data_IF_244062475748
#
_entry.id   IF_244062475748
#
_cell.length_a   1.000
_cell.length_b   1.000
_cell.length_c   1.000
_cell.angle_alpha   90.00
_cell.angle_beta   90.00
_cell.angle_gamma   90.00
#
_symmetry.space_group_name_H-M   'P 1'
#
loop_
_entity.id
_entity.type
_entity.pdbx_description
1 polymer ?
#
# COMPACT_ATOMS: atom_id res chain seq x y z
N UNK A 1 -2.04 -31.37 -6.66
CA UNK A 1 -1.60 -30.35 -6.36
C UNK A 1 -0.94 -29.32 -7.23
N UNK A 2 -1.54 -28.57 -8.61
CA UNK A 2 -0.22 -28.65 -9.84
C UNK A 2 1.19 -28.00 -9.29
N UNK A 3 2.12 -28.62 -9.41
CA UNK A 3 3.21 -28.00 -8.96
C UNK A 3 4.12 -26.51 -9.46
N UNK A 4 2.95 -26.10 -10.56
CA UNK A 4 3.40 -24.28 -10.76
C UNK A 4 2.93 -23.18 -9.78
N UNK A 5 1.19 -23.58 -9.75
CA UNK A 5 0.87 -23.26 -7.96
C UNK A 5 1.27 -23.61 -6.63
N UNK A 6 1.84 -24.27 -6.41
CA UNK A 6 2.45 -24.39 -5.60
C UNK A 6 3.81 -23.79 -5.00
N UNK A 7 4.57 -23.01 -6.29
CA UNK A 7 5.36 -22.06 -5.85
C UNK A 7 5.31 -21.16 -5.50
N UNK A 8 5.86 -20.77 -4.66
CA UNK A 8 5.93 -19.30 -3.79
C UNK A 8 5.95 -18.10 -4.47
N UNK A 9 6.96 -18.11 -5.65
CA UNK A 9 7.49 -17.07 -6.49
C UNK A 9 6.24 -17.17 -7.63
N UNK A 10 5.74 -17.61 -7.83
CA UNK A 10 4.14 -17.89 -8.79
C UNK A 10 3.37 -17.19 -8.09
N UNK A 11 2.88 -17.75 -6.75
CA UNK A 11 1.73 -17.53 -6.22
C UNK A 11 2.32 -15.74 -5.27
N UNK A 12 2.94 -15.62 -5.06
CA UNK A 12 3.12 -14.05 -4.16
C UNK A 12 3.58 -13.08 -5.06
N UNK A 13 4.26 -13.49 -6.72
CA UNK A 13 4.60 -12.26 -7.39
C UNK A 13 4.24 -12.28 -8.83
N UNK A 14 4.54 -13.12 -9.54
CA UNK A 14 4.05 -13.75 -10.75
C UNK A 14 2.20 -13.26 -11.20
N UNK A 15 1.52 -14.26 -10.29
CA UNK A 15 -0.19 -14.11 -9.98
C UNK A 15 -0.47 -12.59 -9.94
N UNK A 16 0.41 -11.78 -8.57
CA UNK A 16 -0.63 -10.85 -8.23
C UNK A 16 -0.40 -9.64 -9.15
N UNK A 17 1.47 -10.10 -10.23
CA UNK A 17 1.43 -8.81 -10.87
C UNK A 17 0.34 -8.90 -12.22
N UNK A 18 0.72 -10.15 -13.02
CA UNK A 18 -0.70 -10.31 -13.93
C UNK A 18 -2.04 -10.35 -13.33
N UNK A 19 -2.70 -10.37 -12.50
CA UNK A 19 -3.84 -10.73 -12.01
C UNK A 19 -3.92 -8.51 -11.93
N UNK A 20 -3.08 -7.53 -11.79
CA UNK A 20 -2.76 -6.46 -11.87
C UNK A 20 -2.82 -5.99 -13.11
N UNK A 21 -2.16 -6.60 -13.53
CA UNK A 21 -2.07 -5.78 -15.61
C UNK A 21 -3.81 -6.19 -15.49
N UNK A 22 -4.12 -7.40 -15.42
CA UNK A 22 -5.75 -7.62 -15.86
C UNK A 22 -7.34 -6.56 -15.26
N UNK A 23 -6.41 -6.21 -14.25
CA UNK A 23 -7.29 -5.27 -13.81
C UNK A 23 -7.31 -4.36 -14.54
N UNK A 24 -6.19 -3.82 -14.72
CA UNK A 24 -6.10 -2.35 -15.74
C UNK A 24 -6.61 -2.77 -17.26
N UNK A 25 -6.67 -3.87 -17.65
CA UNK A 25 -7.59 -3.90 -18.72
C UNK A 25 -9.12 -3.83 -18.52
N UNK A 26 -8.98 -4.72 -17.35
CA UNK A 26 -10.52 -4.73 -16.98
C UNK A 26 -11.25 -3.08 -16.49
N UNK A 27 -10.24 -2.61 -16.00
CA UNK A 27 -10.42 -0.78 -15.57
C UNK A 27 -11.00 0.06 -17.22
N UNK A 28 -10.32 -0.62 -18.05
CA UNK A 28 -10.04 -0.05 -19.68
C UNK A 28 -11.16 -0.25 -20.61
N UNK A 29 -11.27 -1.67 -20.51
CA UNK A 29 -12.74 -2.35 -21.46
C UNK A 29 -13.87 -1.75 -21.30
N UNK A 30 -14.24 -1.78 -19.09
CA UNK A 30 -15.80 -2.07 -19.01
C UNK A 30 -15.86 -0.40 -18.48
N UNK A 31 -17.63 -0.20 -18.85
CA UNK A 31 -18.45 0.61 -18.25
C UNK A 31 -17.62 0.81 -16.56
N UNK A 32 -16.98 0.36 -15.87
CA UNK A 32 -16.94 0.01 -14.28
C UNK A 32 -16.56 1.56 -13.89
N UNK A 33 -16.20 2.28 -14.91
CA UNK A 33 -16.63 3.85 -14.38
C UNK A 33 -17.82 4.08 -14.03
N UNK A 34 -19.15 3.23 -13.69
CA UNK A 34 -20.35 3.43 -12.91
C UNK A 34 -20.27 2.34 -11.70
N UNK A 35 -20.04 2.96 -10.82
CA UNK A 35 -20.78 2.76 -9.26
C UNK A 35 -19.78 1.78 -8.32
N UNK A 36 -19.75 1.42 -6.97
CA UNK A 36 -19.03 0.67 -6.70
C UNK A 36 -18.14 -1.11 -7.09
N UNK A 37 -18.33 -1.56 -7.92
CA UNK A 37 -17.85 -2.66 -8.75
C UNK A 37 -16.13 -2.54 -9.07
N UNK A 38 -15.42 -1.17 -9.48
CA UNK A 38 -14.01 -1.01 -9.26
C UNK A 38 -13.75 -1.86 -7.90
N UNK A 39 -14.19 -0.94 -6.78
CA UNK A 39 -13.63 -1.04 -5.36
C UNK A 39 -13.34 -2.58 -4.81
N UNK A 40 -14.92 -2.91 -5.25
CA UNK A 40 -15.37 -4.75 -5.05
C UNK A 40 -14.35 -5.52 -5.94
N UNK A 41 -13.76 -5.30 -7.12
CA UNK A 41 -12.94 -5.84 -8.20
C UNK A 41 -12.04 -5.86 -7.41
N UNK A 42 -11.13 -4.82 -6.62
CA UNK A 42 -9.71 -4.79 -5.97
C UNK A 42 -10.01 -5.00 -4.50
N UNK A 43 -10.60 -4.87 -3.83
CA UNK A 43 -11.23 -5.49 -2.88
C UNK A 43 -11.04 -7.15 -3.00
N UNK A 44 -11.43 -7.44 -3.76
CA UNK A 44 -11.81 -9.54 -3.69
C UNK A 44 -10.18 -9.59 -4.18
N UNK A 45 -9.80 -9.21 -5.39
CA UNK A 45 -7.91 -9.33 -5.26
C UNK A 45 -7.15 -9.04 -3.93
N UNK A 46 -7.40 -7.90 -3.25
CA UNK A 46 -6.83 -8.36 -1.93
C UNK A 46 -6.87 -9.43 -1.02
N UNK A 47 -8.10 -9.46 -0.83
CA UNK A 47 -8.84 -10.31 -0.39
C UNK A 47 -8.27 -11.81 -0.32
N UNK A 48 -8.17 -11.74 -1.76
CA UNK A 48 -7.59 -13.25 -1.81
C UNK A 48 -6.19 -13.52 -1.55
N UNK A 49 -5.31 -12.52 -1.59
CA UNK A 49 -4.00 -12.41 -1.10
C UNK A 49 -3.68 -12.53 0.28
N UNK A 50 -4.61 -11.59 1.06
CA UNK A 50 -4.56 -11.65 2.30
C UNK A 50 -5.20 -13.26 3.09
N UNK A 51 -6.14 -13.81 2.31
CA UNK A 51 -6.67 -14.99 2.46
C UNK A 51 -5.20 -16.40 2.02
N UNK A 52 -4.70 -16.16 0.80
CA UNK A 52 -4.08 -16.95 0.43
C UNK A 52 -2.79 -17.42 1.30
N UNK A 53 -2.21 -15.98 2.01
CA UNK A 53 -1.50 -15.75 2.47
C UNK A 53 -1.42 -16.02 3.96
N UNK A 54 -2.11 -15.58 5.03
CA UNK A 54 -2.46 -15.73 6.01
C UNK A 54 -3.07 -16.75 6.67
N UNK A 55 -4.00 -17.71 5.69
CA UNK A 55 -5.03 -18.39 5.48
C UNK A 55 -6.26 -18.01 5.90
N UNK A 56 -7.14 -18.78 5.64
CA UNK A 56 -8.87 -18.78 6.35
C UNK A 56 -9.58 -17.75 7.44
N UNK A 57 -10.26 -16.99 7.57
CA UNK A 57 -10.39 -15.85 8.34
C UNK A 57 -10.88 -17.01 9.86
N UNK A 58 -10.56 -16.78 11.23
CA UNK A 58 -10.77 -17.94 12.12
C UNK A 58 -11.76 -17.01 13.04
N UNK A 59 -13.24 -17.46 13.63
CA UNK A 59 -13.62 -16.57 14.20
C UNK A 59 -13.33 -15.97 15.53
N UNK A 60 -12.42 -16.29 16.02
CA UNK A 60 -12.19 -15.63 16.85
C UNK A 60 -10.72 -15.14 16.77
N UNK A 61 -10.19 -14.38 16.39
CA UNK A 61 -8.45 -13.83 15.51
C UNK A 61 -7.64 -13.39 17.46
N UNK A 62 -6.92 -14.16 17.55
CA UNK A 62 -5.83 -14.17 19.36
C UNK A 62 -4.54 -13.57 19.01
N UNK A 63 -3.83 -14.24 17.58
CA UNK A 63 -2.64 -13.74 16.65
C UNK A 63 -2.89 -12.45 15.85
N UNK A 64 -2.05 -11.35 16.16
CA UNK A 64 -2.16 -10.26 14.79
C UNK A 64 -2.32 -10.72 13.39
N UNK A 65 -1.70 -11.55 13.12
CA UNK A 65 -1.67 -12.33 11.70
C UNK A 65 -3.33 -12.40 11.41
N UNK A 66 -4.02 -12.99 12.63
CA UNK A 66 -5.32 -13.60 12.01
C UNK A 66 -6.09 -12.31 11.86
N UNK A 67 -5.70 -10.93 12.83
CA UNK A 67 -6.53 -9.66 12.60
C UNK A 67 -6.33 -8.93 10.95
N UNK A 68 -5.11 -9.28 10.55
CA UNK A 68 -5.26 -8.76 9.01
C UNK A 68 -6.08 -9.00 8.32
N UNK A 69 -7.02 -10.00 8.16
CA UNK A 69 -7.80 -9.99 7.35
C UNK A 69 -9.13 -9.31 7.33
N UNK A 70 -9.33 -10.00 8.72
CA UNK A 70 -10.57 -8.83 9.07
C UNK A 70 -10.62 -7.09 8.62
N UNK A 71 -9.10 -6.78 9.25
CA UNK A 71 -8.29 -5.21 9.01
C UNK A 71 -9.02 -4.85 7.47
N UNK A 72 -8.35 -5.74 6.49
CA UNK A 72 -8.81 -5.49 5.46
C UNK A 72 -10.15 -5.86 4.88
N UNK A 73 -11.01 -6.46 5.26
CA UNK A 73 -12.64 -6.72 4.90
C UNK A 73 -13.06 -5.03 5.32
N UNK A 74 -12.64 -4.92 6.44
CA UNK A 74 -13.10 -3.44 7.09
C UNK A 74 -12.28 -2.25 6.23
N UNK A 75 -11.48 -2.45 5.88
CA UNK A 75 -10.73 -1.21 4.65
C UNK A 75 -11.62 -1.43 3.61
N UNK A 76 -12.23 -2.78 3.07
CA UNK A 76 -12.96 -3.05 1.50
C UNK A 76 -14.22 -2.18 1.92
N UNK A 77 -14.83 -2.37 3.45
CA UNK A 77 -16.52 -2.12 3.70
C UNK A 77 -16.21 -0.33 3.65
N UNK A 78 -15.43 0.10 4.40
CA UNK A 78 -14.93 1.80 4.49
C UNK A 78 -14.59 2.19 2.96
N UNK A 79 -14.14 1.76 2.51
CA UNK A 79 -13.66 2.47 1.08
C UNK A 79 -15.22 1.89 0.41
N UNK A 80 -15.75 1.21 0.03
CA UNK A 80 -16.91 0.64 -0.86
C UNK A 80 -17.63 2.26 -0.20
N UNK A 81 -18.23 2.92 1.20
CA UNK A 81 -18.66 3.94 1.74
C UNK A 81 -18.37 4.92 1.78
N UNK A 82 -16.84 5.03 1.47
CA UNK A 82 -16.33 6.25 0.82
C UNK A 82 -16.39 6.68 -0.44
N UNK A 83 -16.88 5.42 -1.18
CA UNK A 83 -16.85 5.73 -2.83
C UNK A 83 -18.34 6.75 -2.97
N UNK A 84 -19.25 6.58 -1.93
CA UNK A 84 -20.89 6.61 -2.04
C UNK A 84 -20.55 8.73 -1.54
N UNK A 85 -19.61 8.45 -0.54
CA UNK A 85 -19.40 9.79 0.01
C UNK A 85 -19.13 11.05 -0.41
N UNK A 86 -19.92 11.92 -0.92
CA UNK A 86 -18.83 13.41 -1.50
C UNK A 86 -18.00 14.00 -0.88
N UNK A 87 -17.90 14.01 0.49
CA UNK A 87 -17.18 14.68 1.33
C UNK A 87 -15.59 13.96 1.61
N UNK A 88 -14.51 14.77 1.10
CA UNK A 88 -13.29 13.88 1.22
C UNK A 88 -12.74 14.09 2.94
N UNK A 89 -13.50 15.54 3.37
CA UNK A 89 -12.67 15.32 4.97
C UNK A 89 -13.37 14.14 5.45
N UNK A 90 -14.17 13.64 5.53
CA UNK A 90 -15.19 12.72 6.03
C UNK A 90 -14.13 11.46 5.65
N UNK A 91 -13.72 11.02 4.52
CA UNK A 91 -13.19 10.12 4.31
C UNK A 91 -11.99 9.90 4.54
N UNK A 92 -11.06 10.86 4.99
CA UNK A 92 -9.78 11.23 5.29
C UNK A 92 -9.98 10.84 6.62
N UNK A 93 -10.42 11.81 7.63
CA UNK A 93 -10.90 11.49 8.82
C UNK A 93 -11.22 10.09 9.06
N UNK A 94 -11.84 8.99 8.75
CA UNK A 94 -12.17 7.92 8.50
C UNK A 94 -11.44 6.55 8.17
N UNK A 95 -10.25 7.07 7.17
CA UNK A 95 -9.30 6.27 7.04
C UNK A 95 -8.57 6.78 8.34
N UNK A 96 -8.01 7.54 8.62
CA UNK A 96 -6.81 8.02 9.77
C UNK A 96 -7.42 7.18 10.77
N UNK A 97 -8.75 7.11 11.29
CA UNK A 97 -9.26 6.59 12.25
C UNK A 97 -9.16 5.24 12.13
N UNK A 98 -9.43 4.46 10.84
CA UNK A 98 -9.51 3.53 10.92
C UNK A 98 -7.94 2.99 11.01
N UNK A 99 -6.86 3.63 10.63
CA UNK A 99 -5.18 3.64 11.02
C UNK A 99 -5.21 3.46 12.73
N UNK A 100 -5.68 4.12 13.14
CA UNK A 100 -5.92 4.51 14.68
C UNK A 100 -6.62 3.15 15.28
N UNK A 101 -7.70 2.71 14.57
CA UNK A 101 -8.09 1.50 15.22
C UNK A 101 -7.82 0.09 15.07
N UNK A 102 -6.92 0.41 13.58
CA UNK A 102 -5.79 -1.18 13.58
C UNK A 102 -4.60 -0.94 13.87
N UNK A 103 -3.85 0.34 14.94
CA UNK A 103 -2.82 0.27 15.78
C UNK A 103 -3.17 -0.04 16.89
N UNK A 104 -4.48 0.02 17.69
CA UNK A 104 -5.03 -0.14 18.86
C UNK A 104 -5.24 -1.80 19.53
N UNK A 105 -5.84 -2.26 18.28
CA UNK A 105 -6.66 -3.80 17.93
C UNK A 105 -5.06 -4.40 18.03
N UNK A 106 -4.37 -4.51 17.09
CA UNK A 106 -3.28 -4.89 16.78
C UNK A 106 -2.02 -4.83 17.64
N UNK A 107 -1.84 -3.48 18.97
CA UNK A 107 -1.37 -3.06 20.17
C UNK A 107 -1.90 -3.12 21.37
N UNK A 108 -3.30 -3.82 21.47
CA UNK A 108 -3.39 -3.78 22.49
C UNK A 108 -2.96 -4.59 23.95
N UNK A 109 -2.32 -6.03 23.53
CA UNK A 109 -1.79 -6.19 24.66
C UNK A 109 -0.91 -5.86 25.32
N UNK A 110 -0.14 -4.99 23.92
CA UNK A 110 1.71 -4.44 24.09
C UNK A 110 1.20 -3.28 25.12
N UNK A 111 0.19 -2.06 24.84
CA UNK A 111 -0.46 -1.43 25.57
C UNK A 111 -0.33 -1.86 27.12
N UNK A 112 -0.96 -2.84 27.41
CA UNK A 112 -1.49 -3.42 29.10
C UNK A 112 0.13 -3.59 29.61
N UNK A 113 1.40 -3.93 29.13
CA UNK A 113 2.31 -4.59 29.20
C UNK A 113 3.45 -2.83 29.35
N UNK A 114 3.27 -1.74 28.49
CA UNK A 114 4.01 -0.91 28.86
C UNK A 114 4.88 0.10 27.07
N UNK A 115 5.00 1.10 27.37
CA UNK A 115 5.29 1.73 25.95
C UNK A 115 6.98 1.25 25.44
N UNK A 116 7.23 0.57 24.62
CA UNK A 116 8.74 0.06 24.31
C UNK A 116 8.67 0.95 22.61
N UNK A 117 10.10 0.75 22.36
CA UNK A 117 10.46 1.26 20.89
C UNK A 117 9.41 0.66 19.76
N UNK A 118 9.48 -0.24 19.82
CA UNK A 118 8.38 -1.22 18.86
C UNK A 118 7.23 -0.10 18.66
N UNK A 119 6.20 -0.38 19.61
CA UNK A 119 5.25 0.47 20.02
C UNK A 119 5.04 1.81 19.26
N UNK A 120 6.67 2.32 20.28
CA UNK A 120 6.56 4.11 19.30
C UNK A 120 6.94 4.03 17.87
N UNK A 121 7.35 3.52 17.42
CA UNK A 121 7.74 3.15 16.34
C UNK A 121 6.83 2.53 15.25
N UNK A 122 5.89 1.57 15.49
CA UNK A 122 4.58 1.46 14.70
C UNK A 122 3.52 2.70 15.03
N UNK A 123 3.60 3.31 16.42
CA UNK A 123 2.34 4.45 16.59
C UNK A 123 3.11 5.71 15.41
N UNK A 124 4.34 5.74 15.23
CA UNK A 124 4.57 6.89 14.19
C UNK A 124 4.64 6.47 12.79
N UNK A 125 5.17 5.49 12.59
CA UNK A 125 4.83 4.47 11.34
C UNK A 125 2.77 4.71 11.04
N UNK A 126 2.28 4.39 11.81
CA UNK A 126 0.74 4.90 11.44
C UNK A 126 0.32 6.21 11.01
N UNK A 127 0.92 6.69 12.22
CA UNK A 127 0.67 9.10 11.58
C UNK A 127 1.14 8.93 10.79
N UNK A 128 2.12 8.31 10.08
CA UNK A 128 3.01 9.03 9.04
C UNK A 128 1.97 8.72 7.46
N UNK A 129 1.95 7.34 7.47
CA UNK A 129 0.72 6.79 6.30
C UNK A 129 -0.52 7.47 6.87
N UNK A 130 -1.07 8.04 8.28
CA UNK A 130 -2.34 8.77 7.87
C UNK A 130 -2.48 10.04 7.67
N UNK A 131 -1.09 10.95 8.04
CA UNK A 131 -0.78 11.77 7.63
C UNK A 131 -1.02 12.24 5.99
N UNK A 132 -0.21 11.09 5.92
CA UNK A 132 0.07 10.67 3.81
C UNK A 132 -1.30 10.42 3.04
N UNK A 133 -1.91 9.55 3.65
CA UNK A 133 -3.55 9.32 3.02
C UNK A 133 -4.29 10.94 3.03
N UNK A 134 -4.62 11.24 4.27
CA UNK A 134 -4.99 12.49 4.23
C UNK A 134 -4.66 13.89 3.57
N UNK A 135 -3.22 13.98 3.51
CA UNK A 135 -2.66 14.44 2.58
C UNK A 135 -2.54 14.78 0.74
N UNK A 136 -3.11 13.14 0.77
CA UNK A 136 -3.33 12.74 -0.88
C UNK A 136 -4.50 13.03 -1.15
N UNK A 137 -5.52 12.52 -0.22
CA UNK A 137 -7.23 13.00 -0.43
C UNK A 137 -6.90 14.53 -0.98
N UNK A 138 -6.95 15.39 -0.19
CA UNK A 138 -6.65 16.36 0.04
C UNK A 138 -6.41 17.50 -1.45
N UNK A 139 -4.99 16.65 -2.29
CA UNK A 139 -5.00 16.78 -3.53
C UNK A 139 -5.85 17.00 -4.41
N UNK A 140 -6.72 15.48 -3.99
CA UNK A 140 -7.93 14.93 -5.35
C UNK A 140 -9.32 16.30 -4.61
N UNK A 141 -9.23 16.73 -3.25
CA UNK A 141 -10.28 17.80 -3.60
C UNK A 141 -10.01 19.16 -4.21
N UNK A 142 -8.57 19.46 -4.53
CA UNK A 142 -7.81 20.64 -5.30
C UNK A 142 -8.71 20.41 -6.61
N UNK A 143 -9.55 21.72 -7.35
CA UNK A 143 -9.90 22.41 -8.63
C UNK A 143 -9.69 20.90 -9.65
N UNK A 144 -10.55 20.24 -9.87
CA UNK A 144 -11.10 19.18 -11.57
C UNK A 144 -9.67 19.70 -12.52
N UNK A 145 -9.20 20.52 -12.65
CA UNK A 145 -8.37 21.00 -14.01
C UNK A 145 -6.46 19.99 -13.32
N UNK A 146 -6.26 19.96 -11.80
CA UNK A 146 -5.15 19.20 -10.94
C UNK A 146 -5.31 18.03 -11.15
N UNK A 147 -6.82 17.44 -11.16
CA UNK A 147 -6.64 15.26 -11.37
C UNK A 147 -6.50 14.96 -12.55
N UNK A 148 -6.84 15.96 -13.66
CA UNK A 148 -6.69 15.31 -15.25
C UNK A 148 -4.91 14.86 -15.18
N UNK A 149 -4.00 15.68 -14.15
CA UNK A 149 -2.78 15.70 -14.73
C UNK A 149 -1.48 15.05 -14.11
N UNK A 150 -2.27 14.14 -12.72
CA UNK A 150 -1.37 13.30 -12.17
C UNK A 150 -2.26 12.15 -11.57
N UNK A 151 -2.71 11.36 -12.18
CA UNK A 151 -3.13 9.47 -11.80
C UNK A 151 -2.08 8.86 -11.07
N UNK A 152 -1.20 8.67 -11.06
CA UNK A 152 -0.16 7.70 -10.78
C UNK A 152 0.22 7.81 -9.24
N UNK A 153 0.03 9.24 -8.62
CA UNK A 153 0.53 9.33 -6.99
C UNK A 153 0.06 8.48 -6.82
N UNK A 154 -1.35 7.95 -6.37
CA UNK A 154 -1.45 6.93 -5.22
C UNK A 154 -0.94 5.54 -5.83
N UNK A 155 -1.29 5.14 -7.19
CA UNK A 155 -0.63 3.88 -7.21
C UNK A 155 0.91 3.81 -6.76
N UNK A 156 1.65 4.49 -7.69
CA UNK A 156 2.98 4.72 -6.86
C UNK A 156 3.42 5.13 -5.40
N UNK A 157 2.72 5.51 -5.07
CA UNK A 157 2.61 5.52 -3.57
C UNK A 157 3.04 4.56 -2.98
N UNK A 158 1.28 3.81 -3.07
CA UNK A 158 0.98 1.83 -2.69
C UNK A 158 1.98 1.37 -2.99
N UNK A 159 2.27 1.56 -4.55
CA UNK A 159 3.52 0.43 -4.78
C UNK A 159 4.76 0.65 -4.08
N UNK A 160 5.09 1.73 -4.20
CA UNK A 160 6.66 2.34 -3.34
C UNK A 160 6.47 1.46 -1.60
N UNK A 161 5.42 1.51 -0.99
CA UNK A 161 4.81 1.45 0.51
C UNK A 161 5.16 0.19 0.29
N UNK A 162 4.26 -0.61 -0.20
CA UNK A 162 4.11 -2.10 -0.55
C UNK A 162 5.56 -2.57 -1.18
N UNK A 163 6.99 -2.35 -1.62
CA UNK A 163 7.46 -2.76 -2.10
C UNK A 163 8.85 -2.49 -1.16
N UNK A 164 9.02 -1.32 -0.42
CA UNK A 164 9.51 -1.16 0.96
C UNK A 164 9.62 -1.94 1.74
N UNK A 165 7.82 -2.01 2.22
CA UNK A 165 7.55 -2.64 3.19
C UNK A 165 7.65 -4.52 3.34
N UNK A 166 7.84 -4.92 2.41
CA UNK A 166 7.71 -6.04 1.94
C UNK A 166 8.99 -6.80 2.54
N UNK A 167 10.35 -5.86 1.40
CA UNK A 167 11.91 -6.32 2.17
C UNK A 167 11.80 -5.72 3.25
N UNK A 168 11.70 -4.72 3.91
CA UNK A 168 12.01 -4.43 5.72
C UNK A 168 11.10 -5.40 6.60
N UNK A 169 10.06 -5.61 6.27
CA UNK A 169 9.75 -7.18 6.73
C UNK A 169 10.11 -8.35 6.55
N UNK A 170 10.91 -9.01 5.28
CA UNK A 170 11.46 -9.95 5.19
C UNK A 170 12.46 -9.86 6.08
N UNK A 171 13.28 -8.75 6.10
CA UNK A 171 15.02 -8.52 6.51
C UNK A 171 14.16 -8.28 7.90
N UNK A 172 13.51 -7.95 8.49
CA UNK A 172 12.83 -8.23 10.17
C UNK A 172 12.33 -9.12 10.96
N UNK A 173 12.46 -10.52 10.05
CA UNK A 173 12.25 -11.67 10.43
C UNK A 173 10.20 -12.00 9.93
N UNK A 174 9.77 -11.40 9.71
CA UNK A 174 8.12 -11.05 9.67
C UNK A 174 8.13 -11.23 7.36
N UNK A 175 8.41 -13.07 7.32
CA UNK A 175 8.22 -13.30 6.31
C UNK A 175 7.06 -13.04 5.28
N UNK A 176 5.92 -13.65 6.37
CA UNK A 176 5.03 -13.85 5.54
C UNK A 176 3.98 -12.53 5.97
N UNK A 177 4.36 -11.51 6.23
CA UNK A 177 3.67 -9.96 5.67
C UNK A 177 4.60 -10.16 4.58
N UNK A 178 6.00 -9.77 5.00
CA UNK A 178 7.06 -9.25 3.92
C UNK A 178 6.19 -10.02 2.56
N UNK A 179 5.86 -11.62 1.97
CA UNK A 179 4.89 -12.19 1.13
C UNK A 179 3.64 -11.17 0.93
N UNK A 180 2.75 -11.09 1.49
CA UNK A 180 1.73 -10.48 1.44
C UNK A 180 2.21 -8.72 0.74
N UNK A 181 2.65 -8.09 1.51
CA UNK A 181 3.42 -6.65 0.82
C UNK A 181 3.90 -6.99 -0.18
N UNK A 182 4.27 -7.84 -0.22
CA UNK A 182 5.18 -8.03 -2.00
C UNK A 182 4.00 -8.49 -3.01
N UNK A 183 3.43 -9.26 -3.08
CA UNK A 183 2.00 -9.29 -3.67
C UNK A 183 1.33 -7.80 -3.93
N UNK A 184 0.86 -7.40 -3.21
CA UNK A 184 0.60 -6.78 -3.28
C UNK A 184 1.16 -5.38 -3.72
N UNK A 185 2.28 -5.30 -3.70
CA UNK A 185 3.31 -4.39 -4.43
C UNK A 185 3.42 -4.86 -6.25
N UNK A 186 3.36 -6.15 -6.14
CA UNK A 186 3.40 -6.70 -7.75
C UNK A 186 1.38 -6.56 -8.05
N UNK A 187 0.87 -6.62 -7.57
CA UNK A 187 -0.57 -6.43 -7.70
C UNK A 187 -0.68 -4.80 -8.34
N UNK A 188 0.08 -4.05 -7.68
CA UNK A 188 -0.36 -2.49 -8.22
C UNK A 188 1.14 -2.17 -8.85
N UNK A 189 1.96 -2.92 -8.98
CA UNK A 189 2.97 -2.96 -10.05
C UNK A 189 2.11 -3.47 -11.12
N UNK A 190 1.96 -4.25 -11.61
CA UNK A 190 0.82 -4.43 -13.06
C UNK A 190 0.41 -3.77 -13.34
N UNK A 191 -0.72 -3.08 -12.51
CA UNK A 191 -1.78 -1.82 -12.80
C UNK A 191 -0.61 -0.69 -13.31
N UNK A 192 0.62 -0.33 -12.38
CA UNK A 192 1.09 0.72 -13.16
C UNK A 192 1.83 0.26 -14.47
N UNK A 193 1.92 -0.58 -14.74
CA UNK A 193 2.80 -1.01 -15.74
C UNK A 193 1.97 -1.01 -17.06
N UNK A 194 0.72 -1.52 -17.39
CA UNK A 194 -0.39 -1.50 -17.59
C UNK A 194 -0.78 -0.18 -18.17
N UNK A 195 -1.04 0.85 -17.32
CA UNK A 195 -1.23 1.94 -16.99
C UNK A 195 -0.10 3.20 -17.98
N UNK A 196 0.98 2.80 -17.60
CA UNK A 196 1.99 3.55 -18.14
C UNK A 196 2.19 3.43 -19.93
N UNK A 197 1.87 2.09 -20.09
CA UNK A 197 1.75 1.34 -21.14
C UNK A 197 0.79 2.02 -22.35
N UNK A 198 -0.48 2.18 -21.40
CA UNK A 198 -1.16 3.23 -21.47
C UNK A 198 -1.45 4.28 -22.17
N UNK A 199 -0.88 4.90 -21.24
CA UNK A 199 -0.56 6.40 -21.27
C UNK A 199 0.73 6.75 -22.55
N UNK A 200 1.23 5.83 -22.83
CA UNK A 200 2.43 5.92 -24.09
C UNK A 200 1.72 6.15 -25.21
N UNK A 201 1.25 4.85 -25.30
CA UNK A 201 0.22 4.45 -26.79
C UNK A 201 -1.15 5.33 -27.37
N UNK A 202 -2.69 5.41 -26.16
CA UNK A 202 -3.40 6.12 -26.24
C UNK A 202 -3.71 7.27 -26.39
N UNK A 203 -2.74 8.66 -26.15
CA UNK A 203 -2.32 9.51 -25.83
C UNK A 203 -3.34 10.29 -25.05
N UNK A 204 -4.43 9.95 -24.61
CA UNK A 204 -5.24 10.06 -23.53
C UNK A 204 -5.40 8.96 -21.95
N UNK A 205 -5.28 9.48 -20.81
CA UNK A 205 -5.13 9.35 -19.51
C UNK A 205 -6.22 8.68 -19.00
N UNK A 206 -6.50 6.98 -18.76
CA UNK A 206 -6.84 6.62 -18.43
C UNK A 206 -7.03 5.93 -17.06
N UNK A 207 -5.24 6.08 -16.86
CA UNK A 207 -4.64 5.97 -15.70
C UNK A 207 -5.15 6.29 -14.21
N UNK A 208 -5.17 5.68 -13.11
CA UNK A 208 -6.10 6.49 -11.97
C UNK A 208 -6.61 5.57 -11.59
N UNK A 209 -6.46 5.28 -9.59
CA UNK A 209 -7.68 4.68 -9.26
C UNK A 209 -8.60 5.95 -8.52
N UNK A 210 -9.81 5.60 -8.37
CA UNK A 210 -11.23 6.56 -7.95
C UNK A 210 -10.64 5.86 -6.53
N UNK A 211 -11.62 7.00 -5.70
CA UNK A 211 -10.93 7.10 -4.08
C UNK A 211 -11.05 6.25 -3.15
N UNK A 212 -11.87 5.27 -3.21
CA UNK A 212 -12.36 4.10 -2.68
C UNK A 212 -11.12 3.17 -2.82
N UNK A 213 -10.70 2.95 -3.97
CA UNK A 213 -9.81 2.09 -4.65
C UNK A 213 -8.53 2.25 -3.91
N UNK A 214 -8.13 3.72 -4.06
CA UNK A 214 -6.80 4.63 -3.37
C UNK A 214 -7.00 4.33 -1.47
N UNK A 215 -7.93 4.72 -1.43
CA UNK A 215 -8.14 4.25 0.08
C UNK A 215 -7.84 3.13 0.37
N UNK A 216 -8.40 2.47 0.23
CA UNK A 216 -8.47 0.54 0.11
C UNK A 216 -6.96 0.01 0.17
N UNK A 217 -6.55 0.36 -1.36
CA UNK A 217 -5.36 -0.27 -1.42
C UNK A 217 -4.03 0.23 -0.43
N UNK A 218 -4.08 1.56 -0.21
CA UNK A 218 -3.24 2.23 0.91
C UNK A 218 -3.20 1.67 2.87
N UNK A 219 -4.59 1.07 2.94
CA UNK A 219 -5.17 0.51 3.87
C UNK A 219 -4.67 -0.90 3.75
N UNK A 220 -4.92 -1.70 2.64
CA UNK A 220 -4.17 -3.08 2.69
C UNK A 220 -2.65 -2.97 2.99
N UNK A 221 -2.15 -2.09 2.23
CA UNK A 221 -0.38 -2.07 2.81
C UNK A 221 -0.08 -1.68 3.97
N UNK A 222 -0.74 -0.59 4.85
CA UNK A 222 -0.65 -0.03 6.24
C UNK A 222 -0.80 -1.05 7.27
N UNK A 223 -1.57 -1.74 7.33
CA UNK A 223 -2.19 -2.74 8.27
C UNK A 223 -1.32 -3.67 8.74
N UNK A 224 -0.41 -4.24 7.61
CA UNK A 224 0.13 -5.58 7.43
C UNK A 224 2.11 -4.66 7.93
N UNK A 225 2.32 -3.31 7.83
CA UNK A 225 3.20 -2.42 7.42
C UNK A 225 3.58 -1.81 9.15
N UNK A 226 2.21 -1.58 9.62
CA UNK A 226 2.08 -1.65 11.53
C UNK A 226 2.74 -2.56 12.29
N UNK A 227 1.46 -4.08 11.82
CA UNK A 227 1.67 -5.32 12.30
C UNK A 227 3.20 -5.36 12.46
N UNK A 228 4.08 -5.31 11.58
CA UNK A 228 5.17 -5.67 10.90
C UNK A 228 6.51 -4.64 12.43
N UNK A 229 5.78 -3.29 12.03
CA UNK A 229 6.55 -2.44 13.05
C UNK A 229 6.72 -2.73 14.99
N UNK A 230 5.14 -2.98 15.09
CA UNK A 230 4.80 -3.72 16.38
C UNK A 230 5.72 -4.96 16.90
N UNK A 231 5.75 -6.15 15.44
CA UNK A 231 5.80 -7.67 16.14
C UNK A 231 7.03 -7.75 15.84
N UNK A 232 7.59 -7.11 14.48
CA UNK A 232 8.81 -8.06 13.87
C UNK A 232 10.08 -7.58 15.11
N UNK A 233 10.59 -8.67 14.98
CA UNK A 233 11.66 -9.16 16.37
C UNK A 233 13.11 -7.94 15.77
N UNK A 234 13.16 -8.40 14.86
CA UNK A 234 14.56 -8.04 14.05
C UNK A 234 14.60 -6.25 12.98
N UNK A 235 13.25 -5.63 13.44
CA UNK A 235 12.82 -4.12 12.73
C UNK A 235 13.98 -3.77 12.48
N UNK A 236 14.07 -2.60 11.59
CA UNK A 236 15.34 -1.57 11.60
C UNK A 236 14.20 0.03 11.45
N UNK A 237 13.89 0.05 12.87
CA UNK A 237 12.97 1.42 12.80
C UNK A 237 12.78 2.82 11.98
N UNK A 238 14.47 2.78 11.96
CA UNK A 238 14.63 3.96 10.27
C UNK A 238 14.09 3.17 9.25
N UNK A 239 14.03 2.05 8.81
CA UNK A 239 14.08 1.62 7.56
C UNK A 239 12.43 1.63 7.87
N UNK A 240 11.32 1.06 9.03
CA UNK A 240 10.04 1.39 8.82
C UNK A 240 9.46 2.37 8.79
N UNK A 241 10.17 3.68 9.41
CA UNK A 241 9.80 4.98 8.81
C UNK A 241 9.91 5.37 7.42
N UNK A 242 10.93 5.33 6.95
CA UNK A 242 11.36 5.70 5.41
C UNK A 242 10.30 4.93 4.55
N UNK A 243 10.03 3.38 4.72
CA UNK A 243 8.91 3.09 4.21
C UNK A 243 7.43 3.50 4.30
N UNK A 244 7.27 4.52 4.60
CA UNK A 244 6.04 4.80 5.11
C UNK A 244 5.95 6.19 4.44
N UNK A 245 6.85 6.83 4.41
CA UNK A 245 7.10 8.27 3.70
C UNK A 245 6.45 8.41 2.20
N UNK A 246 6.71 7.57 1.17
CA UNK A 246 6.28 7.52 -0.18
C UNK A 246 5.02 8.32 -0.61
N UNK A 247 3.86 8.06 0.43
CA UNK A 247 2.17 8.74 0.42
C UNK A 247 2.50 10.37 0.54
N UNK A 248 3.47 10.64 1.87
CA UNK A 248 3.82 12.16 1.93
C UNK A 248 4.57 12.88 0.62
N UNK A 249 5.94 11.81 0.29
CA UNK A 249 6.64 12.38 -1.24
C UNK A 249 5.84 12.49 -2.32
N UNK A 250 4.51 11.44 -2.31
CA UNK A 250 3.73 11.61 -3.60
C UNK A 250 2.68 13.10 -3.41
N UNK A 251 2.50 13.33 -2.17
CA UNK A 251 2.15 14.46 -1.60
C UNK A 251 2.66 16.08 -2.18
N UNK A 252 4.20 16.35 -1.51
CA UNK A 252 5.34 16.96 -1.88
C UNK A 252 5.16 17.07 -3.30
N UNK A 253 5.14 16.23 -4.24
CA UNK A 253 5.64 15.57 -5.78
C UNK A 253 4.36 16.61 -6.64
N UNK A 254 2.82 16.91 -6.04
CA UNK A 254 1.89 16.64 -6.42
C UNK A 254 2.12 18.58 -6.25
N UNK A 255 2.96 19.10 -5.16
CA UNK A 255 2.89 20.74 -5.18
C UNK A 255 4.50 21.42 -4.95
N UNK A 256 4.63 20.92 -3.94
CA UNK A 256 6.29 21.84 -3.84
C UNK A 256 7.55 21.47 -4.49
N UNK A 257 7.57 19.88 -4.95
CA UNK A 257 8.35 19.63 -5.84
C UNK A 257 7.89 19.31 -7.30
N UNK A 258 6.66 19.75 -7.46
CA UNK A 258 6.17 20.34 -9.21
C UNK A 258 7.79 20.48 -10.06
N UNK A 259 8.57 21.58 -9.76
CA UNK A 259 9.55 21.95 -10.41
C UNK A 259 10.58 21.05 -10.75
N UNK A 260 10.76 20.08 -10.13
CA UNK A 260 11.60 18.93 -10.55
C UNK A 260 11.09 17.93 -12.35
N UNK A 261 9.94 18.17 -11.94
CA UNK A 261 9.14 17.22 -12.81
C UNK A 261 9.57 17.84 -14.46
N UNK A 262 9.66 17.19 -15.33
CA UNK A 262 10.09 17.08 -16.99
C UNK A 262 8.65 17.93 -17.60
N UNK A 263 8.56 18.72 -18.10
CA UNK A 263 7.73 19.36 -18.80
C UNK A 263 6.89 18.33 -20.04
N UNK A 264 8.23 17.35 -20.52
CA UNK A 264 8.01 17.08 -21.42
C UNK A 264 6.86 15.41 -20.76
N UNK A 265 5.84 15.41 -21.49
CA UNK A 265 4.56 14.21 -20.93
C UNK A 265 5.37 13.04 -20.74
N UNK A 266 5.89 12.23 -21.56
CA UNK A 266 6.45 10.98 -21.24
C UNK A 266 6.95 10.81 -20.19
N UNK A 267 8.42 11.90 -19.96
CA UNK A 267 9.21 11.55 -18.31
C UNK A 267 8.56 11.78 -17.41
N UNK A 268 7.46 12.81 -17.57
CA UNK A 268 7.27 13.22 -16.19
C UNK A 268 6.41 12.22 -15.00
N UNK A 269 5.48 11.37 -15.60
CA UNK A 269 5.16 10.32 -14.62
C UNK A 269 6.64 9.37 -14.28
N UNK A 270 7.55 8.90 -14.77
CA UNK A 270 8.78 8.28 -14.67
C UNK A 270 9.27 9.10 -13.46
N UNK A 271 9.89 10.26 -13.70
CA UNK A 271 10.36 10.83 -12.69
C UNK A 271 9.40 11.19 -11.18
N UNK A 272 8.45 11.47 -11.56
CA UNK A 272 7.41 11.58 -10.23
C UNK A 272 7.74 10.34 -9.58
N UNK A 273 7.17 8.43 -10.30
CA UNK A 273 7.38 7.80 -9.34
C UNK A 273 8.98 7.22 -8.53
N UNK A 274 9.86 7.73 -9.26
CA UNK A 274 11.25 8.12 -9.00
C UNK A 274 11.16 8.86 -7.70
N UNK A 275 10.86 9.62 -7.71
CA UNK A 275 11.04 10.85 -6.36
C UNK A 275 9.83 10.26 -5.33
N UNK A 276 9.14 9.47 -5.91
CA UNK A 276 8.06 8.99 -4.44
C UNK A 276 8.96 7.76 -4.27
N UNK A 277 9.69 7.12 -4.87
CA UNK A 277 10.49 6.09 -4.54
C UNK A 277 11.62 6.16 -3.94
N UNK A 278 11.89 7.21 -3.82
CA UNK A 278 13.25 7.68 -3.26
C UNK A 278 12.93 6.68 -1.67
N UNK A 279 12.45 7.39 -0.52
CA UNK A 279 12.44 6.78 0.48
C UNK A 279 11.93 5.86 0.85
N UNK A 280 11.73 5.04 -0.15
CA UNK A 280 11.38 3.77 -0.13
C UNK A 280 12.55 2.62 -0.55
N UNK A 281 13.85 3.12 -1.55
CA UNK A 281 14.72 3.06 -2.11
C UNK A 281 15.63 3.26 -0.72
N UNK A 282 15.70 4.46 0.02
CA UNK A 282 16.63 4.55 1.14
C UNK A 282 16.43 3.53 2.54
N UNK A 283 14.73 3.34 2.61
CA UNK A 283 14.21 2.10 3.61
C UNK A 283 15.21 0.76 3.41
N UNK A 284 14.69 -0.03 1.71
CA UNK A 284 15.41 -0.60 1.37
C UNK A 284 16.78 -0.93 1.65
N UNK A 285 17.98 0.16 1.14
CA UNK A 285 19.21 0.33 1.59
C UNK A 285 19.07 -0.03 3.00
N UNK A 286 18.94 0.99 3.79
CA UNK A 286 19.14 1.07 5.52
C UNK A 286 18.77 -0.56 5.85
N UNK A 287 17.60 -0.95 5.61
CA UNK A 287 17.32 -2.30 5.85
C UNK A 287 18.33 -3.57 5.37
N UNK A 288 18.62 -3.78 4.20
CA UNK A 288 20.30 -4.17 3.89
C UNK A 288 21.63 -4.29 4.55
N UNK A 289 21.83 -3.07 4.55
CA UNK A 289 22.97 -2.60 5.72
C UNK A 289 22.81 -3.12 6.88
N UNK A 290 21.72 -2.85 7.37
CA UNK A 290 21.76 -3.23 9.33
C UNK A 290 21.00 -4.71 8.92
N UNK A 291 20.96 -5.67 7.79
CA UNK A 291 20.46 -6.69 8.02
C UNK A 291 21.32 -7.91 8.40
N UNK A 292 23.22 -7.52 8.71
CA UNK A 292 23.98 -8.54 8.41
C UNK A 292 23.88 -8.58 10.57
N UNK A 293 22.93 -8.14 11.16
CA UNK A 293 23.39 -8.29 12.32
C UNK A 293 22.33 -9.58 12.80
N UNK A 294 21.24 -9.61 11.66
CA UNK A 294 20.27 -10.79 12.07
C UNK A 294 20.29 -11.97 10.92
N UNK A 295 21.50 -11.89 10.30
CA UNK A 295 22.08 -13.42 9.60
C UNK A 295 23.05 -13.72 10.27
N UNK A 296 23.51 -13.50 10.95
CA UNK A 296 24.53 -14.46 11.51
C UNK A 296 24.04 -15.18 13.18
N UNK A 297 22.75 -15.36 13.52
CA UNK A 297 22.20 -15.76 14.47
C UNK A 297 21.14 -16.89 14.00
N UNK A 298 21.16 -17.41 13.10
CA UNK A 298 20.53 -18.82 12.92
C UNK A 298 19.72 -18.89 12.02
N UNK A 299 20.26 -19.21 10.82
CA UNK A 299 20.06 -20.56 9.83
C UNK A 299 21.01 -21.48 10.22
#
# INVERSE_FOLDING_TARGET
>A
MNAVLGNPMVTTAALPLVLGIALGFVGRASTLSAWPAAVLTWAAAAIFFYWDIMGAPVLWPTAASQKLIYLALLGAAFALSAENNPNLRVQAGGAALLIVVALLWLSWRKLLSGVDLQLATAAVVALLIAAGLVALLWIKGAAPSAQTEKPFLFPAAVLSVGFAGAITSVLAASIVVGQLLGSLAALTGGYCLFGFIEFLVARRSSFGWRTGTAILMLLCVAFPLIQTSLLAPKINHVAALLATMPPLVAWLVSGRLQFLLPSARAPRPLAAGFLIAVPAILAVLIALVWAPQGAQLGF
#
